data_IF_910677149083
#
_entry.id   IF_910677149083
#
_cell.length_a   1.000
_cell.length_b   1.000
_cell.length_c   1.000
_cell.angle_alpha   90.00
_cell.angle_beta   90.00
_cell.angle_gamma   90.00
#
_symmetry.space_group_name_H-M   'P 1'
#
loop_
_entity.id
_entity.type
_entity.pdbx_description
1 polymer ?
#
# COMPACT_ATOMS: atom_id res chain seq x y z
N UNK A 1 73.04 27.89 26.31
CA UNK A 1 73.34 27.01 27.40
C UNK A 1 73.11 25.71 26.67
N UNK A 2 73.46 24.94 25.47
CA UNK A 2 74.39 23.91 25.35
C UNK A 2 74.75 22.54 25.81
N UNK A 3 74.95 21.29 24.85
CA UNK A 3 75.32 20.45 25.13
C UNK A 3 74.19 19.28 24.88
N UNK A 4 73.98 18.71 23.45
CA UNK A 4 75.13 18.11 23.35
C UNK A 4 74.98 16.53 23.47
N UNK A 5 74.72 15.66 22.71
CA UNK A 5 75.52 13.88 22.44
C UNK A 5 75.49 13.27 23.77
N UNK A 6 74.63 12.49 23.40
CA UNK A 6 75.63 10.85 23.13
C UNK A 6 74.80 9.78 22.95
N UNK A 7 75.60 9.47 22.07
CA UNK A 7 75.43 7.92 20.56
C UNK A 7 75.92 7.19 21.78
N UNK A 8 74.42 5.94 21.41
CA UNK A 8 75.31 4.60 21.27
C UNK A 8 74.73 3.39 20.27
N UNK A 9 75.51 3.32 18.74
CA UNK A 9 74.74 2.17 18.16
C UNK A 9 74.67 0.69 18.44
N UNK A 10 74.55 0.02 18.30
CA UNK A 10 74.76 -1.74 18.62
C UNK A 10 72.94 -2.08 18.49
N UNK A 11 72.95 -3.12 17.81
CA UNK A 11 73.69 -4.24 16.51
C UNK A 11 72.02 -4.92 16.07
N UNK A 12 72.30 -4.86 14.91
CA UNK A 12 71.45 -6.16 14.23
C UNK A 12 71.20 -7.54 14.92
N UNK A 13 70.21 -7.73 15.03
CA UNK A 13 69.60 -9.22 14.66
C UNK A 13 68.15 -9.17 14.22
N UNK A 14 68.37 -9.67 12.99
CA UNK A 14 66.90 -10.18 12.14
C UNK A 14 66.91 -12.15 12.83
N UNK A 15 65.86 -12.12 13.10
CA UNK A 15 65.08 -13.37 12.89
C UNK A 15 64.18 -13.30 12.36
N UNK A 16 64.11 -14.49 11.37
CA UNK A 16 62.50 -14.02 10.63
C UNK A 16 62.17 -15.61 11.60
N UNK A 17 60.51 -15.06 11.86
CA UNK A 17 59.80 -16.28 12.46
C UNK A 17 58.37 -15.73 11.69
N UNK A 18 58.19 -16.57 10.72
CA UNK A 18 56.88 -17.01 9.58
C UNK A 18 56.18 -17.16 10.95
N UNK A 19 54.78 -16.45 10.87
CA UNK A 19 53.18 -16.49 11.69
C UNK A 19 52.40 -16.07 10.59
N UNK A 20 51.70 -17.50 10.71
CA UNK A 20 50.41 -17.22 9.68
C UNK A 20 49.23 -16.66 10.51
N UNK A 21 48.38 -16.00 9.80
CA UNK A 21 47.01 -16.04 9.68
C UNK A 21 46.05 -15.34 11.16
N UNK A 22 45.76 -13.85 11.34
CA UNK A 22 44.10 -13.63 10.84
C UNK A 22 43.79 -12.24 10.54
N UNK A 23 42.68 -12.17 9.77
CA UNK A 23 42.78 -10.46 9.49
C UNK A 23 41.27 -10.65 10.24
N UNK A 24 41.08 -9.99 11.41
CA UNK A 24 40.04 -9.18 11.86
C UNK A 24 39.84 -8.15 11.95
N UNK A 25 39.44 -8.25 10.31
CA UNK A 25 38.63 -6.23 10.21
C UNK A 25 37.58 -5.87 11.08
N UNK A 26 37.76 -5.59 11.98
CA UNK A 26 36.74 -4.66 12.43
C UNK A 26 35.87 -3.53 11.82
N UNK A 27 34.96 -4.09 10.55
CA UNK A 27 34.37 -3.07 10.10
C UNK A 27 33.43 -2.32 11.12
N UNK A 28 33.08 -0.85 11.37
CA UNK A 28 32.12 -0.82 12.03
C UNK A 28 30.28 -1.10 11.58
N UNK A 29 29.83 -1.36 11.99
CA UNK A 29 28.46 -1.55 12.29
C UNK A 29 27.82 -0.19 12.28
N UNK A 30 27.62 0.60 11.30
CA UNK A 30 26.77 2.01 11.44
C UNK A 30 25.00 1.21 11.72
N UNK A 31 24.40 1.46 12.41
CA UNK A 31 23.01 1.05 12.60
C UNK A 31 21.86 2.06 11.83
N UNK A 32 22.28 1.90 10.53
CA UNK A 32 21.47 3.08 9.50
C UNK A 32 20.86 2.05 8.33
N UNK A 33 19.91 0.63 7.88
CA UNK A 33 19.62 0.43 7.10
C UNK A 33 18.28 -0.16 7.49
N UNK A 34 17.05 0.28 6.92
CA UNK A 34 15.52 -0.43 6.79
C UNK A 34 15.84 -2.03 6.74
N UNK A 35 15.11 -2.79 8.11
CA UNK A 35 15.03 -4.15 7.68
C UNK A 35 14.22 -4.59 6.76
N UNK A 36 14.48 -4.77 5.47
CA UNK A 36 13.85 -5.37 4.57
C UNK A 36 12.21 -6.01 4.92
N UNK A 37 11.29 -5.69 4.83
CA UNK A 37 10.10 -6.39 4.61
C UNK A 37 10.48 -7.98 4.04
N UNK A 38 9.76 -8.74 5.21
CA UNK A 38 9.68 -10.01 5.05
C UNK A 38 8.54 -10.18 3.42
N UNK A 39 9.16 -10.29 2.97
CA UNK A 39 8.58 -10.80 1.13
C UNK A 39 7.57 -12.36 1.35
N UNK A 40 6.63 -12.43 2.01
CA UNK A 40 5.88 -13.15 1.62
C UNK A 40 5.40 -13.24 0.34
N UNK A 41 5.87 -15.01 -0.20
CA UNK A 41 5.18 -15.15 -1.75
C UNK A 41 3.95 -15.02 -1.47
N UNK A 42 3.41 -14.18 -2.88
CA UNK A 42 2.38 -14.25 -2.90
C UNK A 42 2.12 -14.91 -3.83
N UNK A 43 0.78 -15.63 -3.90
CA UNK A 43 0.63 -16.47 -4.77
C UNK A 43 0.03 -16.27 -6.27
N UNK A 44 0.03 -14.99 -6.24
CA UNK A 44 -0.28 -13.86 -7.79
C UNK A 44 1.07 -13.49 -7.78
N UNK A 45 1.26 -14.53 -9.68
CA UNK A 45 2.21 -14.01 -9.84
C UNK A 45 2.61 -12.87 -10.01
N UNK A 46 3.55 -12.47 -10.44
CA UNK A 46 3.77 -10.53 -10.64
C UNK A 46 4.16 -9.84 -9.49
N UNK A 47 3.21 -10.22 -8.50
CA UNK A 47 3.36 -9.07 -7.17
C UNK A 47 4.24 -9.04 -6.57
N UNK A 48 5.40 -9.41 -6.41
CA UNK A 48 6.00 -9.80 -5.14
C UNK A 48 6.97 -8.55 -5.17
N UNK A 49 7.55 -7.58 -5.98
CA UNK A 49 7.60 -6.05 -6.15
C UNK A 49 6.97 -5.13 -6.27
N UNK A 50 5.74 -5.45 -6.38
CA UNK A 50 4.60 -4.51 -6.95
C UNK A 50 4.35 -3.52 -5.47
N UNK A 51 4.51 -2.02 -6.41
CA UNK A 51 3.52 -0.71 -5.47
C UNK A 51 2.38 -0.77 -4.74
N UNK A 52 2.45 -0.20 -3.80
CA UNK A 52 0.79 -0.08 -3.30
C UNK A 52 -0.57 0.25 -4.01
N UNK A 53 -0.28 1.09 -4.97
CA UNK A 53 -0.66 1.38 -5.55
C UNK A 53 -1.02 -0.14 -6.93
N UNK A 54 -0.01 -0.48 -7.21
CA UNK A 54 -0.18 -2.04 -7.93
C UNK A 54 -0.90 -2.78 -7.56
N UNK A 55 -0.25 -2.95 -6.27
CA UNK A 55 -0.86 -4.30 -5.48
C UNK A 55 -2.97 -3.88 -5.56
N UNK A 56 -3.07 -2.75 -5.82
CA UNK A 56 -4.59 -2.18 -5.31
C UNK A 56 -5.44 -2.75 -6.77
N UNK A 57 -4.63 -1.83 -7.72
CA UNK A 57 -5.20 -2.36 -9.44
C UNK A 57 -5.13 -3.00 -9.26
N UNK A 58 -4.25 -4.21 -9.60
CA UNK A 58 -4.45 -5.60 -10.16
C UNK A 58 -5.37 -6.62 -9.20
N UNK A 59 -5.41 -6.50 -7.99
CA UNK A 59 -6.23 -7.04 -7.50
C UNK A 59 -7.60 -6.84 -7.39
N UNK A 60 -8.18 -5.57 -7.12
CA UNK A 60 -9.25 -5.25 -7.41
C UNK A 60 -10.25 -6.04 -8.89
N UNK A 61 -8.71 -5.60 -9.90
CA UNK A 61 -9.57 -6.27 -11.22
C UNK A 61 -9.67 -7.62 -11.37
N UNK A 62 -8.96 -8.61 -10.62
CA UNK A 62 -9.29 -10.04 -10.37
C UNK A 62 -10.93 -10.62 -10.35
N UNK A 63 -11.35 -10.96 -11.45
CA UNK A 63 -12.20 -11.68 -11.62
C UNK A 63 -12.44 -12.95 -9.89
N UNK A 64 -13.91 -12.82 -10.01
CA UNK A 64 -13.98 -13.26 -8.50
C UNK A 64 -13.59 -15.07 -8.28
N UNK A 65 -13.49 -15.63 -9.61
CA UNK A 65 -12.78 -17.14 -9.74
C UNK A 65 -11.69 -17.11 -9.52
N UNK A 66 -11.11 -15.96 -9.77
CA UNK A 66 -9.11 -16.14 -10.06
C UNK A 66 -8.90 -15.24 -8.40
N UNK A 67 -9.66 -15.24 -7.60
CA UNK A 67 -9.40 -14.62 -6.42
C UNK A 67 -8.53 -15.29 -6.11
N UNK A 68 -7.33 -15.13 -5.20
CA UNK A 68 -6.79 -15.88 -4.01
C UNK A 68 -7.35 -16.01 -2.94
N UNK A 69 -6.93 -17.05 -2.10
CA UNK A 69 -7.77 -17.83 -1.82
C UNK A 69 -6.72 -18.34 0.03
N UNK A 70 -5.83 -17.90 -0.41
CA UNK A 70 -4.15 -18.15 0.50
C UNK A 70 -3.70 -17.32 1.25
N UNK A 71 -4.52 -15.87 1.17
CA UNK A 71 -4.90 -14.94 1.78
C UNK A 71 -5.70 -14.02 1.62
N UNK A 72 -5.33 -12.93 2.72
CA UNK A 72 -6.73 -11.55 2.52
C UNK A 72 -5.84 -10.14 2.35
N UNK A 73 -6.24 -9.40 1.43
CA UNK A 73 -5.60 -8.36 1.00
C UNK A 73 -6.40 -7.18 1.33
N UNK A 74 -6.53 -6.35 2.63
CA UNK A 74 -6.94 -5.22 2.64
C UNK A 74 -6.36 -3.97 2.51
N UNK A 75 -7.04 -2.74 1.44
CA UNK A 75 -6.45 -1.74 1.44
C UNK A 75 -7.05 -0.76 2.87
N UNK A 76 -6.24 -0.52 3.13
CA UNK A 76 -6.05 0.42 4.85
C UNK A 76 -5.91 2.07 4.07
N UNK A 77 -5.50 3.10 5.10
CA UNK A 77 -5.53 4.32 4.63
C UNK A 77 -3.95 4.47 4.11
N UNK A 78 -2.77 3.63 4.64
CA UNK A 78 -1.43 4.36 4.22
C UNK A 78 -1.03 2.93 3.55
N UNK A 79 -1.50 1.88 3.53
CA UNK A 79 -1.07 0.73 3.28
C UNK A 79 -2.12 -0.27 2.93
N UNK A 80 -1.60 -1.15 1.91
CA UNK A 80 -1.88 -2.43 1.49
C UNK A 80 -1.03 -3.72 2.88
N UNK A 81 -2.85 -4.12 3.48
CA UNK A 81 -2.73 -4.91 4.72
C UNK A 81 -2.67 -6.21 4.31
N UNK A 82 -1.73 -7.40 4.03
CA UNK A 82 -2.01 -9.08 3.78
C UNK A 82 -2.04 -9.44 4.53
N UNK A 83 -3.01 -10.80 5.30
CA UNK A 83 -2.97 -11.67 5.96
C UNK A 83 -2.90 -12.88 5.29
N UNK A 84 -1.71 -13.97 5.04
CA UNK A 84 -1.78 -15.25 4.89
C UNK A 84 -2.49 -16.40 5.58
N UNK A 85 -2.85 -17.50 5.42
CA UNK A 85 -3.22 -18.69 5.79
C UNK A 85 -2.70 -19.31 6.97
N UNK A 86 -1.50 -18.74 7.69
CA UNK A 86 -0.57 -18.86 8.77
C UNK A 86 -1.07 -18.04 9.82
N UNK A 87 -1.32 -16.52 9.52
CA UNK A 87 -1.91 -15.53 10.02
C UNK A 87 -0.88 -14.68 10.13
N UNK A 88 0.35 -14.71 9.16
CA UNK A 88 1.23 -14.36 8.85
C UNK A 88 0.70 -12.79 8.63
N UNK A 89 1.42 -11.30 8.87
CA UNK A 89 1.17 -10.15 8.24
C UNK A 89 2.01 -9.38 7.79
N UNK A 90 2.14 -8.74 6.43
CA UNK A 90 2.68 -7.62 5.44
C UNK A 90 2.65 -7.03 4.81
N UNK A 91 2.67 -5.82 5.19
CA UNK A 91 2.08 -4.52 4.87
C UNK A 91 3.08 -3.83 3.44
N UNK A 92 2.21 -3.26 2.85
CA UNK A 92 3.28 -2.16 1.58
C UNK A 92 2.38 -1.10 1.44
N UNK A 93 3.37 0.01 1.70
CA UNK A 93 2.56 1.67 1.78
C UNK A 93 2.04 1.59 0.35
N UNK A 94 0.88 2.45 0.83
CA UNK A 94 0.76 3.66 -0.68
C UNK A 94 1.32 4.69 -1.29
N UNK A 95 0.67 5.40 -1.75
CA UNK A 95 1.30 6.50 -1.65
C UNK A 95 1.46 7.39 -1.18
N UNK A 96 2.05 8.95 -0.81
CA UNK A 96 1.71 9.60 0.52
C UNK A 96 0.77 10.80 -0.02
N UNK A 97 1.27 10.81 -1.61
CA UNK A 97 -0.41 11.98 -1.73
C UNK A 97 -1.10 11.45 -2.34
N UNK A 98 -2.07 10.44 -2.20
CA UNK A 98 -3.01 9.55 -2.71
C UNK A 98 -3.83 8.76 -1.83
N UNK A 99 -5.20 8.91 -1.70
CA UNK A 99 -5.91 8.11 -0.59
C UNK A 99 -6.55 7.55 -1.68
N UNK A 100 -7.09 6.04 -1.19
CA UNK A 100 -7.72 4.82 -2.42
C UNK A 100 -9.39 4.88 -1.61
N UNK A 101 -10.33 5.22 -2.48
CA UNK A 101 -11.44 4.76 -1.85
C UNK A 101 -12.09 3.93 -2.63
N UNK A 102 -12.71 2.89 -2.44
CA UNK A 102 -13.26 1.35 -3.05
C UNK A 102 -15.00 2.09 -3.02
N UNK A 103 -15.72 1.59 -4.08
CA UNK A 103 -17.00 2.02 -3.78
C UNK A 103 -17.78 1.21 -4.49
N UNK A 104 -19.04 0.89 -3.50
CA UNK A 104 -19.65 -0.65 -3.85
C UNK A 104 -21.23 -0.40 -3.92
N UNK A 105 -21.67 0.84 -4.90
CA UNK A 105 -23.31 1.05 -5.03
C UNK A 105 -24.26 0.13 -4.96
N UNK A 106 -25.18 0.02 -4.15
CA UNK A 106 -26.76 -0.75 -4.34
C UNK A 106 -27.43 -0.65 -4.74
N UNK A 107 -28.62 -1.12 -5.22
CA UNK A 107 -30.13 -1.35 -5.00
C UNK A 107 -30.77 -1.60 -3.72
N UNK A 108 -30.99 -2.68 -3.97
CA UNK A 108 -31.31 -3.55 -2.67
C UNK A 108 -30.80 -4.45 -1.30
N UNK A 109 -29.36 -4.47 -1.43
CA UNK A 109 -28.57 -5.05 -0.51
C UNK A 109 -27.50 -4.36 -0.58
N UNK A 110 -26.76 -4.24 1.00
CA UNK A 110 -25.51 -4.11 1.24
C UNK A 110 -24.98 -4.78 2.11
N UNK A 111 -24.04 -4.30 2.58
CA UNK A 111 -23.17 -4.98 4.08
C UNK A 111 -22.25 -4.10 4.46
N UNK A 112 -21.84 -3.73 5.75
CA UNK A 112 -20.84 -3.21 6.65
C UNK A 112 -19.46 -3.56 6.01
N UNK A 113 -18.74 -2.33 5.45
CA UNK A 113 -17.45 -2.46 5.25
C UNK A 113 -16.49 -0.85 5.83
N UNK A 114 -15.31 -1.32 6.24
CA UNK A 114 -14.54 -0.22 6.75
C UNK A 114 -13.20 0.08 5.94
N UNK A 115 -12.69 -0.84 6.22
CA UNK A 115 -11.31 -1.07 5.02
C UNK A 115 -12.12 -2.04 4.01
N UNK A 116 -11.20 -1.65 2.89
CA UNK A 116 -12.30 -2.42 1.54
C UNK A 116 -10.97 -4.05 1.67
N UNK A 117 -11.84 -4.89 1.23
CA UNK A 117 -11.02 -6.07 1.15
C UNK A 117 -10.80 -6.57 -0.35
N UNK A 118 -9.76 -6.22 -0.78
CA UNK A 118 -9.58 -6.48 -2.24
C UNK A 118 -9.71 -7.83 -2.70
N UNK A 119 -9.77 -8.97 -1.67
CA UNK A 119 -9.74 -10.55 -2.35
C UNK A 119 -10.93 -10.92 -1.88
N UNK A 120 -11.99 -10.22 -0.62
CA UNK A 120 -13.04 -10.84 -0.49
C UNK A 120 -14.31 -10.06 0.06
N UNK A 121 -14.44 -8.68 -0.48
CA UNK A 121 -15.10 -8.16 -0.22
C UNK A 121 -16.44 -8.00 -1.94
N UNK A 122 -17.57 -8.23 -1.71
CA UNK A 122 -18.20 -8.37 -3.50
C UNK A 122 -19.89 -7.56 -3.14
N UNK A 123 -19.59 -6.66 -3.39
CA UNK A 123 -21.18 -5.57 -3.68
C UNK A 123 -21.85 -6.22 -4.80
N UNK A 124 -22.98 -5.58 -4.92
CA UNK A 124 -24.53 -5.99 -5.45
C UNK A 124 -24.05 -5.95 -7.03
N UNK A 125 -23.31 -4.75 -7.68
CA UNK A 125 -23.82 -4.37 -8.91
C UNK A 125 -22.22 -4.10 -9.57
N UNK A 126 -22.41 -6.28 -9.68
CA UNK A 126 -20.72 -6.40 -10.82
C UNK A 126 -20.78 -6.33 -12.12
N UNK A 127 -20.40 -5.29 -13.02
CA UNK A 127 -19.49 -5.31 -14.26
C UNK A 127 -20.74 -4.05 -14.81
N UNK A 128 -21.26 -3.37 -13.81
CA UNK A 128 -22.53 -2.21 -14.15
C UNK A 128 -22.00 -0.58 -14.71
N UNK A 129 -21.95 -0.08 -15.26
CA UNK A 129 -21.55 0.91 -16.05
C UNK A 129 -22.11 2.15 -15.19
N UNK A 130 -21.11 3.15 -14.56
CA UNK A 130 -22.10 4.38 -13.62
C UNK A 130 -21.57 5.54 -14.21
N UNK A 131 -21.93 6.71 -13.73
CA UNK A 131 -21.67 7.85 -13.86
C UNK A 131 -21.26 8.53 -12.80
N UNK A 132 -20.11 9.12 -12.34
CA UNK A 132 -19.75 9.23 -11.22
C UNK A 132 -18.99 10.79 -11.04
N UNK A 133 -19.05 11.90 -10.57
CA UNK A 133 -18.28 13.02 -10.20
C UNK A 133 -18.12 13.14 -8.66
N UNK A 134 -17.00 13.47 -8.42
CA UNK A 134 -16.57 13.78 -6.86
C UNK A 134 -16.23 15.20 -7.05
N UNK A 135 -17.00 16.47 -6.13
CA UNK A 135 -16.46 17.85 -5.77
C UNK A 135 -16.28 17.95 -4.98
N UNK A 136 -14.80 18.50 -4.32
CA UNK A 136 -14.17 18.68 -3.38
C UNK A 136 -15.08 19.60 -2.28
N UNK A 137 -15.28 19.70 -1.29
CA UNK A 137 -16.41 20.65 -0.75
C UNK A 137 -16.16 21.88 -0.01
N UNK A 138 -15.08 22.04 0.14
CA UNK A 138 -14.74 23.51 0.35
C UNK A 138 -14.35 24.67 -0.80
N UNK A 139 -14.13 23.85 -1.93
CA UNK A 139 -13.60 24.76 -2.85
C UNK A 139 -14.45 24.57 -4.09
N UNK A 140 -15.86 23.51 -3.97
CA UNK A 140 -16.39 23.35 -5.41
C UNK A 140 -15.62 22.45 -6.53
N UNK A 141 -14.50 22.52 -6.87
CA UNK A 141 -13.52 21.96 -7.61
C UNK A 141 -14.06 20.53 -7.99
N UNK A 142 -14.23 20.16 -8.85
CA UNK A 142 -14.51 18.33 -9.55
C UNK A 142 -13.12 17.95 -9.80
N UNK A 143 -13.65 17.17 -9.25
CA UNK A 143 -11.76 16.30 -9.31
C UNK A 143 -12.31 14.85 -9.59
N UNK A 144 -13.46 14.39 -9.89
CA UNK A 144 -13.55 13.33 -11.15
C UNK A 144 -15.22 13.36 -11.65
N UNK A 145 -14.93 13.32 -12.87
CA UNK A 145 -16.39 13.38 -14.02
C UNK A 145 -16.20 12.42 -14.75
N UNK A 146 -16.55 11.17 -14.75
CA UNK A 146 -16.46 9.67 -15.68
C UNK A 146 -17.16 8.96 -15.61
N UNK A 147 -17.68 7.73 -16.66
CA UNK A 147 -18.33 6.52 -16.72
C UNK A 147 -16.69 5.45 -16.17
N UNK A 148 -17.57 4.93 -15.11
CA UNK A 148 -16.71 4.14 -14.71
C UNK A 148 -17.51 2.67 -14.93
N UNK A 149 -16.64 2.05 -14.85
CA UNK A 149 -17.47 0.01 -14.94
C UNK A 149 -17.01 -0.13 -13.39
N UNK A 150 -17.90 -0.67 -12.74
CA UNK A 150 -17.55 -1.47 -11.50
C UNK A 150 -16.72 -2.61 -12.11
N UNK A 151 -16.35 -3.57 -11.19
CA UNK A 151 -15.04 -5.19 -11.66
C UNK A 151 -16.63 -6.11 -11.34
N UNK A 152 -15.76 -7.15 -11.31
CA UNK A 152 -16.71 -8.11 -11.15
C UNK A 152 -17.18 -8.90 -9.77
N UNK A 153 -16.44 -7.84 -8.85
CA UNK A 153 -17.27 -7.64 -7.70
C UNK A 153 -17.92 -6.60 -7.28
N UNK A 154 -18.57 -5.86 -8.30
CA UNK A 154 -18.81 -5.01 -7.96
C UNK A 154 -18.63 -3.61 -7.19
N UNK A 155 -17.28 -3.56 -7.21
CA UNK A 155 -16.46 -2.20 -6.72
C UNK A 155 -15.74 -1.43 -7.90
N UNK A 156 -15.77 -0.21 -8.09
CA UNK A 156 -14.94 1.18 -8.51
C UNK A 156 -13.91 1.50 -7.72
N UNK A 157 -12.79 1.63 -7.79
CA UNK A 157 -11.83 2.72 -7.16
C UNK A 157 -11.85 4.05 -7.38
N UNK A 158 -11.26 4.82 -6.55
CA UNK A 158 -11.27 5.91 -7.10
C UNK A 158 -9.60 6.60 -5.96
N UNK A 159 -8.63 7.15 -6.71
CA UNK A 159 -7.56 7.19 -6.42
C UNK A 159 -7.82 9.04 -5.85
N UNK A 160 -8.01 9.46 -5.02
CA UNK A 160 -8.10 11.13 -4.79
C UNK A 160 -6.83 11.35 -3.76
N UNK A 161 -6.81 12.93 -3.84
CA UNK A 161 -6.01 13.68 -3.16
C UNK A 161 -6.24 13.37 -1.45
N UNK A 162 -5.25 13.39 -0.59
CA UNK A 162 -5.31 12.86 0.76
C UNK A 162 -5.91 14.29 1.16
N UNK A 163 -6.47 14.22 2.54
CA UNK A 163 -6.93 15.24 3.55
C UNK A 163 -7.99 16.27 3.19
N UNK A 164 -8.96 15.56 2.29
CA UNK A 164 -10.17 16.45 1.83
C UNK A 164 -11.81 15.75 2.37
N UNK A 165 -12.47 17.21 2.02
CA UNK A 165 -13.74 16.90 2.49
C UNK A 165 -14.24 16.86 0.68
N UNK A 166 -15.20 16.24 0.33
CA UNK A 166 -15.72 15.76 -1.02
C UNK A 166 -17.15 15.19 -0.80
N UNK A 167 -18.63 15.59 -1.76
CA UNK A 167 -19.20 14.86 -2.03
C UNK A 167 -19.06 13.78 -3.47
N UNK A 168 -19.32 12.63 -3.64
CA UNK A 168 -19.60 11.77 -4.45
C UNK A 168 -21.07 11.67 -4.52
N UNK A 169 -21.29 11.81 -6.32
CA UNK A 169 -22.68 11.40 -6.72
C UNK A 169 -22.46 10.39 -7.80
N UNK A 170 -23.41 9.62 -7.62
CA UNK A 170 -23.40 8.02 -8.41
C UNK A 170 -24.72 7.68 -9.47
N UNK A 171 -24.96 8.05 -10.57
CA UNK A 171 -26.14 7.87 -11.41
C UNK A 171 -25.77 6.40 -12.35
N UNK A 172 -26.80 5.51 -12.28
CA UNK A 172 -27.36 4.51 -12.78
C UNK A 172 -28.86 4.26 -13.09
N UNK A 173 -29.21 4.15 -14.72
CA UNK A 173 -30.22 4.31 -15.30
C UNK A 173 -31.17 5.33 -14.46
N UNK A 174 -30.89 6.16 -13.97
CA UNK A 174 -31.68 7.00 -13.91
C UNK A 174 -31.89 7.18 -12.01
N UNK A 175 -31.22 6.68 -11.23
CA UNK A 175 -31.38 6.36 -9.85
C UNK A 175 -29.86 6.64 -9.59
N UNK A 176 -30.33 7.82 -8.69
CA UNK A 176 -29.16 8.34 -8.06
C UNK A 176 -28.27 8.27 -6.86
N UNK A 177 -27.39 8.02 -6.44
CA UNK A 177 -27.04 8.56 -4.62
C UNK A 177 -25.77 9.63 -4.34
N UNK A 178 -25.99 10.12 -3.55
CA UNK A 178 -25.07 11.20 -3.13
C UNK A 178 -24.81 10.91 -2.01
N UNK A 179 -23.27 11.04 -1.33
CA UNK A 179 -22.82 10.77 0.26
C UNK A 179 -21.62 11.79 0.45
N UNK A 180 -21.23 12.39 1.61
CA UNK A 180 -20.22 13.03 2.09
C UNK A 180 -18.81 11.81 2.18
N UNK A 181 -17.99 12.21 1.65
CA UNK A 181 -16.68 11.01 1.71
C UNK A 181 -15.26 12.54 2.14
N UNK A 182 -14.34 11.44 3.12
CA UNK A 182 -13.25 11.81 3.60
C UNK A 182 -12.17 11.12 3.44
N UNK A 183 -10.56 11.63 3.11
CA UNK A 183 -9.69 10.81 2.99
C UNK A 183 -8.53 11.71 3.76
N UNK A 184 -8.77 12.01 4.83
CA UNK A 184 -7.79 11.55 6.26
C UNK A 184 -7.30 10.51 6.48
N UNK A 185 -6.58 10.81 7.86
CA UNK A 185 -6.22 9.70 8.55
C UNK A 185 -7.43 8.73 9.50
N UNK A 186 -6.99 7.48 8.78
CA UNK A 186 -8.06 6.53 9.67
C UNK A 186 -9.25 6.41 9.18
N UNK A 187 -9.68 7.36 7.90
CA UNK A 187 -10.66 7.43 7.35
C UNK A 187 -11.16 5.96 6.32
N UNK A 188 -12.68 5.29 6.49
CA UNK A 188 -13.12 4.33 5.73
C UNK A 188 -12.49 4.82 4.18
N UNK A 189 -11.40 3.47 3.94
CA UNK A 189 -11.62 2.68 2.13
C UNK A 189 -12.35 1.87 1.25
N UNK A 190 -13.28 1.90 2.07
CA UNK A 190 -14.43 1.07 1.59
C UNK A 190 -15.91 1.57 2.00
N UNK A 191 -16.34 1.97 0.79
CA UNK A 191 -18.16 2.93 0.66
C UNK A 191 -19.22 2.21 0.40
N UNK A 192 -19.88 1.46 0.91
CA UNK A 192 -20.65 0.52 0.57
C UNK A 192 -22.06 1.12 0.99
N UNK A 193 -22.42 2.45 1.43
CA UNK A 193 -23.49 3.26 1.96
C UNK A 193 -24.14 3.99 0.90
N UNK A 194 -23.63 3.92 0.01
CA UNK A 194 -24.09 4.22 -1.70
C UNK A 194 -25.66 3.60 -2.40
N UNK A 195 -26.76 4.04 -1.83
CA UNK A 195 -27.92 3.16 -1.98
C UNK A 195 -28.65 4.10 -3.05
N UNK A 196 -28.51 3.45 -4.27
CA UNK A 196 -29.39 3.86 -5.78
C UNK A 196 -31.09 4.29 -5.57
N UNK A 197 -31.59 5.25 -5.81
CA UNK A 197 -33.01 5.65 -5.47
C UNK A 197 -33.44 6.54 -6.54
#
# INVERSE_FOLDING_TARGET
>A
MTQASRTRRFSTTAAALAAMVFVAACSSEDPSAPSGGSATALSVSGLEDASGRELVEELEKLPLAERPTDFVASVETEAVVMIDDEGNESTVPLPEDEFYLSVAPYVDQTHECFFHSLTTCVGEMGNEELEVTVVKGDTGEVLVDETVQTHDNGFFGLWLPRDIDAELSIEHEGLTSTAPISTGEGDPTCLTTSQLA
#
